data_IF_973476658946
#
_entry.id   IF_973476658946
#
_cell.length_a   1.000
_cell.length_b   1.000
_cell.length_c   1.000
_cell.angle_alpha   90.00
_cell.angle_beta   90.00
_cell.angle_gamma   90.00
#
_symmetry.space_group_name_H-M   'P 1'
#
loop_
_entity.id
_entity.type
_entity.pdbx_description
1 polymer ?
#
# COMPACT_ATOMS: atom_id res chain seq x y z
N UNK A 1 -20.38 16.55 1.30
CA UNK A 1 -19.18 16.66 0.16
C UNK A 1 -17.87 16.91 1.00
N UNK A 2 -17.11 16.20 0.19
CA UNK A 2 -15.43 16.32 1.16
C UNK A 2 -14.66 16.98 0.11
N UNK A 3 -13.29 17.80 0.54
CA UNK A 3 -12.23 18.16 -0.16
C UNK A 3 -11.14 18.00 1.03
N UNK A 4 -10.24 17.21 0.41
CA UNK A 4 -9.19 17.50 1.29
C UNK A 4 -7.85 17.08 0.64
N UNK A 5 -7.09 18.32 0.63
CA UNK A 5 -5.47 18.73 0.24
C UNK A 5 -4.52 17.38 0.51
N UNK A 6 -4.18 16.61 -0.21
CA UNK A 6 -2.59 15.78 0.16
C UNK A 6 -2.20 16.85 1.60
N UNK A 7 -1.97 15.61 2.80
CA UNK A 7 -1.39 15.75 4.26
C UNK A 7 0.08 16.12 3.47
N UNK A 8 1.09 16.67 4.34
CA UNK A 8 2.36 16.75 4.30
C UNK A 8 2.87 15.82 5.31
N UNK A 9 2.58 15.29 6.05
CA UNK A 9 2.88 14.27 7.20
C UNK A 9 1.85 13.29 6.89
N UNK A 10 2.30 11.55 7.08
CA UNK A 10 1.36 10.67 6.71
C UNK A 10 0.76 10.58 8.27
N UNK A 11 -0.48 10.28 7.93
CA UNK A 11 -1.45 9.75 9.01
C UNK A 11 -1.78 8.89 9.64
N UNK A 12 -0.81 7.56 9.17
CA UNK A 12 -0.86 6.11 9.24
C UNK A 12 0.64 5.41 8.73
N UNK A 13 0.59 3.76 9.19
CA UNK A 13 1.26 2.99 8.39
C UNK A 13 0.57 2.11 8.21
N UNK A 14 0.41 1.44 6.97
CA UNK A 14 -0.32 0.31 6.54
C UNK A 14 0.17 -1.07 7.32
N UNK A 15 -0.22 -2.17 7.42
CA UNK A 15 -0.02 -3.72 7.92
C UNK A 15 1.20 -3.90 7.16
N UNK A 16 1.51 -3.62 5.58
CA UNK A 16 2.51 -3.68 4.94
C UNK A 16 3.52 -3.01 5.15
N UNK A 17 3.02 -2.09 5.30
CA UNK A 17 4.42 -1.04 6.13
C UNK A 17 4.93 0.54 5.71
N UNK A 18 3.86 0.55 4.37
CA UNK A 18 3.74 1.66 3.41
C UNK A 18 2.85 3.13 4.60
N UNK A 19 3.65 4.27 4.19
CA UNK A 19 3.49 5.46 4.85
C UNK A 19 1.98 5.49 4.27
N UNK A 20 0.97 5.98 4.63
CA UNK A 20 -0.36 6.19 4.40
C UNK A 20 -0.84 7.70 4.78
N UNK A 21 -1.40 8.61 3.94
CA UNK A 21 -2.05 9.62 3.53
C UNK A 21 -3.69 9.66 3.57
N UNK A 22 -4.71 9.72 4.12
CA UNK A 22 -5.61 9.54 3.75
C UNK A 22 -6.48 10.59 3.32
N UNK A 23 -7.11 10.65 2.40
CA UNK A 23 -8.00 11.28 1.05
C UNK A 23 -8.65 11.64 1.31
N UNK A 24 -9.86 10.85 0.53
CA UNK A 24 -11.79 10.75 1.20
C UNK A 24 -12.23 9.15 1.28
N UNK A 25 -12.93 9.03 1.81
CA UNK A 25 -13.54 7.59 2.23
C UNK A 25 -15.19 8.09 2.41
N UNK A 26 -16.04 7.41 1.88
CA UNK A 26 -17.07 6.93 2.06
C UNK A 26 -17.89 5.08 2.43
N UNK A 27 -18.97 5.34 2.04
CA UNK A 27 -19.82 4.51 2.00
C UNK A 27 -19.01 2.81 1.09
N UNK A 28 -18.68 3.55 0.82
CA UNK A 28 -18.63 1.84 -0.75
C UNK A 28 -16.97 1.67 -0.44
N UNK A 29 -15.89 2.91 -0.33
CA UNK A 29 -14.28 2.69 -0.10
C UNK A 29 -13.63 4.05 0.27
N UNK A 30 -12.55 3.68 0.12
CA UNK A 30 -11.57 4.96 0.24
C UNK A 30 -10.81 4.98 -0.65
N UNK A 31 -10.15 6.07 -0.72
CA UNK A 31 -8.89 6.71 -1.46
C UNK A 31 -7.54 6.95 -0.60
N UNK A 32 -6.74 6.30 -0.48
CA UNK A 32 -5.53 6.59 -0.06
C UNK A 32 -4.35 6.98 -0.87
N UNK A 33 -3.40 7.90 -0.52
CA UNK A 33 -2.13 8.02 -1.18
C UNK A 33 -0.66 7.05 -0.26
N UNK A 34 -0.42 6.31 -0.91
CA UNK A 34 0.70 5.92 -0.08
C UNK A 34 1.98 6.11 -0.76
N UNK A 35 2.98 5.85 0.25
CA UNK A 35 4.43 5.92 0.04
C UNK A 35 5.52 5.27 0.52
N UNK A 36 6.21 4.51 -0.33
CA UNK A 36 7.35 3.58 0.00
C UNK A 36 9.09 4.28 0.08
N UNK A 37 9.45 4.56 0.94
CA UNK A 37 10.58 5.25 0.78
C UNK A 37 11.24 4.13 -0.06
N UNK A 38 12.53 4.76 -0.74
CA UNK A 38 13.69 4.23 -0.78
C UNK A 38 14.32 2.77 -0.54
N UNK A 39 14.74 1.86 -1.06
CA UNK A 39 15.17 0.65 -0.72
C UNK A 39 13.95 -0.29 0.25
N UNK A 40 12.95 0.29 0.69
CA UNK A 40 12.70 -0.45 1.45
C UNK A 40 11.09 -1.32 0.91
N UNK A 41 11.14 -2.52 1.65
CA UNK A 41 10.60 -3.54 1.21
C UNK A 41 9.55 -4.02 2.23
N UNK A 42 8.19 -4.24 1.67
CA UNK A 42 7.29 -4.18 2.55
C UNK A 42 6.96 -5.66 3.26
N UNK A 43 6.29 -5.79 4.06
CA UNK A 43 5.75 -6.89 4.42
C UNK A 43 4.65 -7.81 3.26
N UNK A 44 4.93 -9.05 3.59
CA UNK A 44 3.42 -9.92 2.47
C UNK A 44 2.48 -9.35 3.36
N UNK A 45 1.18 -9.98 2.53
CA UNK A 45 -0.33 -9.52 3.29
C UNK A 45 -1.46 -10.15 2.55
N UNK A 46 -2.22 -10.69 3.25
CA UNK A 46 -3.33 -10.45 2.54
C UNK A 46 -4.72 -10.12 3.20
N UNK A 47 -5.59 -9.55 2.09
CA UNK A 47 -6.66 -9.09 2.77
C UNK A 47 -8.05 -10.25 2.76
N UNK A 48 -8.86 -10.29 3.99
CA UNK A 48 -9.89 -10.93 4.25
C UNK A 48 -11.52 -10.57 3.67
N UNK A 49 -11.53 -9.07 3.23
CA UNK A 49 -12.70 -8.96 2.32
C UNK A 49 -12.36 -7.70 2.19
N UNK A 50 -11.26 -6.82 1.92
CA UNK A 50 -10.93 -5.54 1.24
C UNK A 50 -10.38 -6.00 -0.39
N UNK A 51 -11.02 -5.58 -1.42
CA UNK A 51 -10.12 -5.77 -2.53
C UNK A 51 -9.47 -4.06 -2.78
N UNK A 52 -8.37 -4.07 -3.82
CA UNK A 52 -7.57 -2.89 -3.78
C UNK A 52 -7.67 -2.56 -5.40
N UNK A 53 -7.31 -0.81 -5.95
CA UNK A 53 -7.19 -0.73 -7.07
C UNK A 53 -5.98 0.54 -6.94
N UNK A 54 -5.02 -0.07 -7.39
CA UNK A 54 -3.73 1.18 -7.92
C UNK A 54 -3.33 2.08 -8.75
N UNK A 55 -3.14 3.17 -8.44
CA UNK A 55 -2.20 3.72 -9.94
C UNK A 55 -1.14 4.74 -9.41
N UNK A 56 0.00 4.23 -10.08
CA UNK A 56 1.24 4.94 -9.67
C UNK A 56 1.61 5.97 -10.27
N UNK A 57 1.64 7.09 -9.32
CA UNK A 57 1.74 8.93 -9.39
C UNK A 57 3.42 8.71 -9.47
N UNK A 58 4.41 8.29 -8.75
CA UNK A 58 5.79 8.56 -9.12
C UNK A 58 6.74 7.32 -8.46
N UNK A 59 8.09 7.15 -9.00
CA UNK A 59 9.37 6.52 -8.26
C UNK A 59 8.97 5.00 -9.00
N UNK A 60 9.76 4.19 -8.59
CA UNK A 60 9.52 2.73 -9.22
C UNK A 60 9.50 2.04 -8.12
N UNK A 61 8.90 0.88 -8.38
CA UNK A 61 8.84 -0.69 -7.72
C UNK A 61 8.40 -1.73 -8.21
N UNK A 62 8.14 -2.81 -7.63
CA UNK A 62 7.98 -3.92 -7.82
C UNK A 62 7.13 -4.60 -6.98
N UNK A 63 6.02 -5.76 -7.30
CA UNK A 63 4.84 -6.12 -6.60
C UNK A 63 4.48 -7.39 -7.10
N UNK A 64 4.87 -8.41 -5.90
CA UNK A 64 4.23 -9.90 -6.24
C UNK A 64 3.31 -10.02 -5.58
N UNK A 65 2.52 -10.98 -6.80
CA UNK A 65 0.69 -11.33 -6.25
C UNK A 65 0.77 -12.93 -6.51
N UNK A 66 -0.13 -13.11 -5.91
CA UNK A 66 -0.49 -14.93 -5.63
C UNK A 66 -1.86 -14.72 -5.66
N UNK A 67 -2.22 -15.85 -6.44
CA UNK A 67 -3.83 -16.29 -6.05
C UNK A 67 -3.89 -18.00 -6.88
N UNK A 68 -5.11 -18.24 -6.48
CA UNK A 68 -5.24 -19.75 -6.90
C UNK A 68 -4.75 -19.85 -8.31
N UNK A 69 -4.82 -19.02 -9.41
CA UNK A 69 -4.46 -19.05 -10.89
C UNK A 69 -2.63 -19.21 -10.91
N UNK A 70 -1.81 -18.59 -9.88
CA UNK A 70 -0.47 -18.66 -9.87
C UNK A 70 0.00 -16.97 -9.27
N UNK A 71 1.69 -16.95 -9.87
CA UNK A 71 1.92 -15.59 -8.95
C UNK A 71 2.73 -15.19 -10.33
N UNK A 72 2.43 -13.52 -9.93
CA UNK A 72 3.83 -12.99 -11.00
C UNK A 72 4.27 -12.11 -10.10
N UNK A 73 5.53 -10.95 -10.78
CA UNK A 73 6.03 -9.83 -10.05
C UNK A 73 5.93 -8.79 -11.40
N UNK A 74 4.98 -8.00 -11.27
CA UNK A 74 4.83 -6.90 -11.83
C UNK A 74 6.10 -5.51 -11.14
N UNK A 75 6.64 -4.68 -12.51
CA UNK A 75 6.79 -3.74 -12.34
C UNK A 75 5.79 -2.20 -12.21
N UNK A 76 6.35 -2.02 -11.23
CA UNK A 76 5.16 -0.45 -10.89
C UNK A 76 6.27 0.68 -11.84
N UNK A 77 5.70 1.16 -12.39
CA UNK A 77 6.00 2.31 -12.96
C UNK A 77 5.52 3.90 -13.19
N UNK A 78 5.26 4.94 -12.95
CA UNK A 78 4.36 5.99 -13.02
C UNK A 78 3.16 5.73 -14.21
N UNK A 79 1.94 5.81 -13.85
CA UNK A 79 0.89 5.56 -14.61
C UNK A 79 0.69 4.02 -14.83
N UNK A 80 1.40 3.05 -14.10
CA UNK A 80 0.86 1.85 -13.77
C UNK A 80 -0.50 1.68 -13.21
N UNK A 81 -1.36 0.88 -13.48
CA UNK A 81 -2.57 0.22 -12.37
C UNK A 81 -2.95 -0.57 -12.57
N UNK A 82 -3.22 -1.28 -11.26
CA UNK A 82 -3.17 -2.32 -10.90
C UNK A 82 -4.33 -2.92 -10.12
N UNK A 83 -4.61 -4.06 -9.74
CA UNK A 83 -5.76 -4.46 -8.78
C UNK A 83 -5.08 -5.20 -7.94
N UNK A 84 -5.62 -5.88 -6.70
CA UNK A 84 -5.59 -6.65 -5.49
C UNK A 84 -7.09 -7.28 -5.35
N UNK A 85 -7.16 -8.49 -5.87
CA UNK A 85 -8.76 -8.97 -5.75
C UNK A 85 -8.28 -9.23 -4.24
N UNK A 86 -9.53 -9.38 -3.58
CA UNK A 86 -9.61 -10.37 -2.05
C UNK A 86 -8.98 -11.56 -2.37
N UNK A 87 -8.44 -11.71 -0.98
CA UNK A 87 -7.96 -12.93 -1.10
C UNK A 87 -6.48 -13.28 -1.69
N UNK A 88 -5.78 -12.28 -2.24
CA UNK A 88 -4.77 -11.77 -3.52
C UNK A 88 -3.77 -11.92 -2.15
N UNK A 89 -2.83 -12.89 -2.10
CA UNK A 89 -1.20 -12.65 -1.27
C UNK A 89 -0.68 -11.38 -2.12
N UNK A 90 0.11 -10.53 -1.37
CA UNK A 90 0.91 -9.57 -2.21
C UNK A 90 2.22 -9.24 -1.12
N UNK A 91 3.21 -8.47 -2.25
CA UNK A 91 4.29 -7.97 -1.14
C UNK A 91 4.79 -6.84 -2.49
N UNK A 92 5.42 -5.64 -1.90
CA UNK A 92 5.64 -4.78 -2.47
C UNK A 92 6.80 -3.99 -1.77
N UNK A 93 7.46 -3.51 -2.83
CA UNK A 93 8.68 -3.16 -2.74
C UNK A 93 9.17 -1.46 -3.58
N UNK A 94 10.22 -0.74 -2.44
CA UNK A 94 10.07 0.72 -3.91
C UNK A 94 12.20 -0.01 -3.87
N UNK A 95 12.34 0.00 -5.55
CA UNK A 95 13.12 -0.30 -5.89
C UNK A 95 14.22 1.08 -6.75
N UNK A 96 13.41 2.65 -6.75
CA UNK A 96 14.43 3.39 -7.64
C UNK A 96 14.71 4.24 -6.43
N UNK A 97 15.62 5.09 -6.97
CA UNK A 97 16.11 6.15 -5.86
C UNK A 97 15.30 6.99 -5.32
N UNK A 98 13.95 7.23 -6.00
CA UNK A 98 13.06 8.37 -5.21
C UNK A 98 11.91 7.01 -4.23
N UNK A 99 11.15 7.41 -3.45
CA UNK A 99 9.77 6.83 -3.35
C UNK A 99 9.30 6.70 -3.88
N UNK A 100 8.66 5.67 -4.00
CA UNK A 100 7.40 4.54 -4.66
C UNK A 100 6.40 5.46 -4.03
N UNK A 101 5.65 6.62 -4.60
CA UNK A 101 4.25 6.87 -4.19
C UNK A 101 3.08 6.47 -5.02
N UNK A 102 1.73 5.69 -4.57
CA UNK A 102 0.96 5.41 -5.76
C UNK A 102 -0.70 6.29 -4.67
N UNK A 103 -2.00 6.49 -5.48
CA UNK A 103 -3.35 5.94 -5.08
C UNK A 103 -3.86 4.04 -4.79
N UNK A 104 -4.38 4.35 -3.83
CA UNK A 104 -4.83 2.61 -3.69
C UNK A 104 -6.01 3.43 -3.31
N UNK A 105 -7.06 2.21 -3.82
CA UNK A 105 -9.06 2.59 -3.69
C UNK A 105 -9.09 0.98 -2.89
N UNK A 106 -9.66 1.38 -1.66
CA UNK A 106 -9.79 0.63 -1.16
C UNK A 106 -11.37 0.07 -0.87
N UNK A 107 -11.90 -0.90 -1.00
CA UNK A 107 -13.22 -1.21 -1.28
C UNK A 107 -13.81 -2.75 -0.63
N UNK A 108 -14.82 -2.86 0.28
CA UNK A 108 -15.41 -1.38 1.21
C UNK A 108 -14.19 -0.72 1.56
N UNK A 109 -14.65 0.32 2.41
CA UNK A 109 -13.82 0.92 3.29
C UNK A 109 -12.82 0.53 4.11
N UNK A 110 -11.39 0.57 4.73
CA UNK A 110 -11.27 0.05 5.37
C UNK A 110 -11.39 -0.30 6.66
N UNK A 111 -11.73 -1.34 7.23
CA UNK A 111 -12.24 -1.44 8.61
C UNK A 111 -11.69 -1.58 9.71
N UNK A 112 -10.44 -1.29 9.31
CA UNK A 112 -8.86 -1.69 10.48
C UNK A 112 -7.72 -2.55 10.04
N UNK A 113 -6.92 -2.56 10.78
CA UNK A 113 -5.81 -3.53 10.57
C UNK A 113 -5.89 -5.00 10.96
N UNK A 114 -6.92 -5.27 11.58
CA UNK A 114 -7.16 -7.00 11.76
C UNK A 114 -7.41 -7.19 10.16
N UNK A 115 -8.19 -6.53 8.98
CA UNK A 115 -8.25 -6.88 7.86
C UNK A 115 -6.80 -8.03 7.04
N UNK A 116 -5.95 -7.30 7.38
CA UNK A 116 -4.64 -7.95 6.59
C UNK A 116 -4.01 -8.88 8.00
N UNK A 117 -3.67 -10.24 7.13
CA UNK A 117 -2.56 -11.13 8.14
C UNK A 117 -1.28 -10.66 7.14
N UNK A 118 -0.65 -10.79 8.04
CA UNK A 118 1.04 -10.90 7.19
C UNK A 118 1.27 -12.34 7.26
N UNK A 119 2.02 -12.23 5.95
CA UNK A 119 2.49 -13.88 5.91
C UNK A 119 4.08 -14.24 5.26
N UNK A 120 4.40 -15.04 4.93
CA UNK A 120 5.94 -15.04 4.56
C UNK A 120 5.52 -14.67 2.33
N UNK A 121 6.26 -13.52 2.22
CA UNK A 121 6.28 -13.66 0.85
C UNK A 121 7.91 -13.59 0.15
N UNK A 122 8.26 -13.61 -0.93
CA UNK A 122 9.64 -13.87 -1.47
C UNK A 122 10.65 -12.98 -1.36
N UNK A 123 10.36 -11.58 -0.60
CA UNK A 123 11.16 -10.72 -0.25
C UNK A 123 11.48 -10.71 1.61
N UNK A 124 12.80 -10.64 2.08
CA UNK A 124 12.36 -10.26 2.85
C UNK A 124 12.40 -8.75 3.66
N UNK A 125 11.28 -8.56 4.52
CA UNK A 125 10.80 -6.96 4.41
C UNK A 125 12.04 -6.30 5.87
N UNK A 126 12.20 -5.01 5.61
CA UNK A 126 12.78 -4.00 6.13
C UNK A 126 12.20 -2.54 6.68
N UNK A 127 10.32 -3.11 6.23
CA UNK A 127 9.62 -1.74 6.41
C UNK A 127 9.30 -1.87 8.03
N UNK A 128 9.50 -0.66 8.55
CA UNK A 128 9.47 -0.62 10.26
C UNK A 128 7.67 -0.94 10.57
N UNK A 129 7.87 -1.34 12.34
CA UNK A 129 6.79 -2.12 13.17
C UNK A 129 6.25 -0.92 13.59
N UNK A 130 5.35 -0.50 13.23
CA UNK A 130 4.22 0.01 14.55
C UNK A 130 3.96 1.58 13.80
N UNK A 131 3.47 1.97 14.73
CA UNK A 131 2.62 3.27 14.12
C UNK A 131 3.78 4.65 13.07
N UNK A 132 3.14 5.78 12.12
CA UNK A 132 4.12 6.11 11.66
C UNK A 132 5.31 7.53 12.87
N UNK A 133 6.78 7.27 12.79
CA UNK A 133 6.97 8.19 13.57
C UNK A 133 6.50 9.24 13.49
N UNK A 134 5.62 9.71 14.42
CA UNK A 134 5.55 11.49 14.78
C UNK A 134 6.53 12.31 14.87
N UNK A 135 7.55 11.48 15.30
CA UNK A 135 9.01 12.41 15.47
C UNK A 135 9.35 13.15 14.87
N UNK A 136 8.66 13.00 13.53
CA UNK A 136 8.91 14.38 12.73
C UNK A 136 8.17 15.72 13.13
N UNK A 137 7.24 15.68 14.26
CA UNK A 137 6.55 16.36 15.04
C UNK A 137 8.03 16.72 15.85
N UNK A 138 8.22 17.97 15.92
CA UNK A 138 9.16 18.25 17.15
C UNK A 138 8.93 17.96 18.03
#
# INVERSE_FOLDING_TARGET
>A
MQTRPLPETPDARSPAGAEVRYLIGGPTGDVIHSTVPPGQVNRATVHATVSEFWHVLSGRGEIWRRDKSGEDVTVLTPGVSIDIPVGTAFQYRCTGAEALRFLCITMPPWPGDAEATVIEGPWVPTAPVGPVSSATAP
#
